data_IF_416744556888
#
_entry.id   IF_416744556888
#
_cell.length_a   1.000
_cell.length_b   1.000
_cell.length_c   1.000
_cell.angle_alpha   90.00
_cell.angle_beta   90.00
_cell.angle_gamma   90.00
#
_symmetry.space_group_name_H-M   'P 1'
#
loop_
_entity.id
_entity.type
_entity.pdbx_description
1 polymer ?
#
# COMPACT_ATOMS: atom_id res chain seq x y z
N UNK A 1 11.24 15.43 -19.21
CA UNK A 1 9.65 15.50 -19.59
C UNK A 1 9.08 15.67 -18.15
N UNK A 2 9.05 17.00 -18.12
CA UNK A 2 8.84 17.25 -17.02
C UNK A 2 7.47 16.99 -15.98
N UNK A 3 7.80 15.76 -14.94
CA UNK A 3 6.48 15.57 -14.29
C UNK A 3 6.07 16.65 -13.18
N UNK A 4 7.18 17.58 -12.82
CA UNK A 4 7.08 18.32 -11.93
C UNK A 4 5.64 19.72 -11.40
N UNK A 5 5.35 20.03 -12.33
CA UNK A 5 4.68 21.70 -12.45
C UNK A 5 2.90 20.99 -12.55
N UNK A 6 2.61 20.55 -13.46
CA UNK A 6 0.85 19.98 -13.75
C UNK A 6 0.47 18.92 -12.40
N UNK A 7 1.44 18.18 -11.85
CA UNK A 7 0.66 17.25 -10.76
C UNK A 7 0.59 17.91 -9.70
N UNK A 8 0.42 18.72 -9.36
CA UNK A 8 0.44 20.05 -7.46
C UNK A 8 -1.08 20.00 -7.80
N UNK A 9 -2.06 20.27 -8.77
CA UNK A 9 -3.33 20.48 -8.73
C UNK A 9 -4.06 19.17 -8.49
N UNK A 10 -3.81 17.93 -8.92
CA UNK A 10 -4.44 17.03 -9.48
C UNK A 10 -4.10 16.32 -8.26
N UNK A 11 -3.07 15.87 -7.29
CA UNK A 11 -2.33 15.38 -6.56
C UNK A 11 -3.77 16.34 -5.34
N UNK A 12 -3.25 17.57 -4.95
CA UNK A 12 -3.96 18.31 -4.16
C UNK A 12 -5.81 18.18 -3.99
N UNK A 13 -6.38 17.81 -5.66
CA UNK A 13 -7.62 17.18 -5.91
C UNK A 13 -7.77 16.02 -5.49
N UNK A 14 -6.99 14.86 -5.85
CA UNK A 14 -7.33 13.41 -5.71
C UNK A 14 -7.45 13.58 -4.20
N UNK A 15 -6.46 14.12 -3.24
CA UNK A 15 -6.05 14.10 -1.58
C UNK A 15 -7.50 14.92 -0.98
N UNK A 16 -7.48 15.47 -1.53
CA UNK A 16 -9.32 15.96 -1.12
C UNK A 16 -10.34 15.29 -1.18
N UNK A 17 -10.04 14.94 -2.29
CA UNK A 17 -11.43 13.81 -2.55
C UNK A 17 -11.40 12.63 -1.85
N UNK A 18 -10.12 11.96 -1.35
CA UNK A 18 -10.04 10.96 -0.82
C UNK A 18 -10.38 11.46 0.80
N UNK A 19 -9.76 12.27 1.33
CA UNK A 19 -10.56 12.79 2.74
C UNK A 19 -11.49 13.03 2.48
N UNK A 20 -12.46 13.00 1.99
CA UNK A 20 -14.00 13.60 1.57
C UNK A 20 -14.55 12.26 2.12
N UNK A 21 -13.58 10.96 1.24
CA UNK A 21 -14.06 9.50 1.81
C UNK A 21 -14.69 9.30 3.16
N UNK A 22 -14.03 9.67 4.05
CA UNK A 22 -13.67 9.62 5.74
C UNK A 22 -15.01 10.42 6.12
N UNK A 23 -15.47 11.01 5.44
CA UNK A 23 -17.01 11.48 5.57
C UNK A 23 -18.17 11.40 5.25
N UNK A 24 -18.39 10.46 4.75
CA UNK A 24 -19.61 9.89 3.78
C UNK A 24 -20.32 8.86 4.56
N UNK A 25 -19.79 8.18 5.49
CA UNK A 25 -20.77 6.99 6.51
C UNK A 25 -20.42 5.69 5.71
N UNK A 26 -19.39 5.66 4.83
CA UNK A 26 -19.53 4.63 4.17
C UNK A 26 -19.25 3.38 5.53
N UNK A 27 -19.29 2.07 4.56
CA UNK A 27 -19.08 0.17 5.58
C UNK A 27 -17.42 0.64 5.13
N UNK A 28 -16.77 -0.17 5.51
CA UNK A 28 -14.99 -0.81 5.12
C UNK A 28 -14.87 -0.76 3.74
N UNK A 29 -16.01 -1.80 3.51
CA UNK A 29 -15.77 -2.15 2.01
C UNK A 29 -15.82 -1.01 0.96
N UNK A 30 -16.74 -0.70 1.16
CA UNK A 30 -17.13 0.45 0.01
C UNK A 30 -16.23 1.49 0.01
N UNK A 31 -16.02 2.23 1.55
CA UNK A 31 -14.59 3.07 1.56
C UNK A 31 -13.28 2.59 0.80
N UNK A 32 -12.73 1.37 0.92
CA UNK A 32 -11.60 1.15 0.35
C UNK A 32 -11.33 0.74 -0.74
N UNK A 33 -12.70 0.55 -1.50
CA UNK A 33 -13.02 0.54 -3.00
C UNK A 33 -13.32 2.12 -3.69
N UNK A 34 -13.69 2.77 -2.62
CA UNK A 34 -13.79 4.43 -3.48
C UNK A 34 -12.74 5.16 -2.91
N UNK A 35 -11.16 4.60 -2.07
CA UNK A 35 -10.22 4.97 -1.90
C UNK A 35 -9.11 4.43 -2.75
N UNK A 36 -9.12 2.94 -3.62
CA UNK A 36 -8.41 2.45 -4.95
C UNK A 36 -8.71 3.78 -5.87
N UNK A 37 -9.69 3.70 -6.25
CA UNK A 37 -10.12 4.56 -7.43
C UNK A 37 -9.83 5.99 -7.46
N UNK A 38 -9.93 6.77 -6.57
CA UNK A 38 -9.24 8.20 -6.02
C UNK A 38 -7.59 7.88 -6.05
N UNK A 39 -7.49 6.69 -5.92
CA UNK A 39 -5.66 6.71 -5.77
C UNK A 39 -5.04 6.40 -7.23
N UNK A 40 -6.02 5.60 -8.03
CA UNK A 40 -5.89 4.89 -9.30
C UNK A 40 -6.02 5.94 -10.38
N UNK A 41 -6.32 7.25 -10.04
CA UNK A 41 -6.49 8.68 -10.83
C UNK A 41 -5.02 9.29 -10.96
N UNK A 42 -4.27 9.22 -9.77
CA UNK A 42 -2.79 9.84 -9.78
C UNK A 42 -1.43 9.30 -9.48
N UNK A 43 -2.07 7.75 -9.29
CA UNK A 43 -0.93 7.17 -9.45
C UNK A 43 -1.31 5.51 -9.81
N UNK A 44 -1.16 5.49 -10.92
CA UNK A 44 -1.31 3.80 -11.59
C UNK A 44 -0.92 2.67 -10.83
N UNK A 45 -1.42 1.59 -10.82
CA UNK A 45 -1.04 0.38 -9.95
C UNK A 45 -1.78 -0.74 -10.53
N UNK A 46 -1.35 -2.11 -10.74
CA UNK A 46 -1.88 -3.22 -11.12
C UNK A 46 -2.80 -3.96 -10.27
N UNK A 47 -2.21 -3.69 -8.58
CA UNK A 47 -2.88 -4.02 -7.72
C UNK A 47 -2.83 -3.23 -6.53
N UNK A 48 -3.65 -3.76 -5.52
CA UNK A 48 -3.65 -2.64 -4.32
C UNK A 48 -4.08 -4.01 -3.14
N UNK A 49 -3.30 -3.82 -1.72
CA UNK A 49 -3.91 -4.32 -0.35
C UNK A 49 -3.95 -3.20 0.47
N UNK A 50 -4.90 -3.33 1.03
CA UNK A 50 -5.78 -2.28 2.06
C UNK A 50 -5.56 -3.44 3.23
N UNK A 51 -5.43 -2.79 4.46
CA UNK A 51 -5.18 -3.72 5.49
C UNK A 51 -6.03 -2.50 6.77
N UNK A 52 -6.88 -2.93 7.47
CA UNK A 52 -7.08 -2.24 9.14
C UNK A 52 -5.76 -2.75 9.72
N UNK A 53 -5.18 -2.18 10.40
CA UNK A 53 -4.45 -2.36 11.90
C UNK A 53 -4.84 -2.36 13.12
N UNK A 54 -4.86 -3.40 14.02
CA UNK A 54 -4.98 -2.99 15.81
C UNK A 54 -3.89 -1.92 15.91
N UNK A 55 -3.77 -0.85 16.52
CA UNK A 55 -2.62 0.26 16.91
C UNK A 55 -1.71 -0.59 18.53
N UNK A 56 -2.67 -1.08 18.98
CA UNK A 56 -1.51 -1.65 19.86
C UNK A 56 -0.16 -2.60 19.33
N UNK A 57 -0.63 -3.50 18.78
CA UNK A 57 -0.11 -4.53 17.85
C UNK A 57 0.53 -4.70 16.45
N UNK A 58 -0.05 -3.80 15.90
CA UNK A 58 -0.06 -3.64 14.28
C UNK A 58 -0.49 -4.70 13.77
N UNK A 59 -1.12 -5.59 14.21
CA UNK A 59 -1.78 -6.79 13.48
C UNK A 59 -2.73 -6.70 12.85
N UNK A 60 -3.00 -7.10 11.28
CA UNK A 60 -4.32 -6.77 10.76
C UNK A 60 -5.57 -7.12 11.27
N UNK A 61 -6.73 -6.40 10.95
CA UNK A 61 -8.45 -6.76 11.18
C UNK A 61 -9.20 -6.55 10.06
N UNK A 62 -8.23 -6.27 9.02
CA UNK A 62 -8.69 -6.81 7.96
C UNK A 62 -8.74 -6.73 6.95
N UNK A 63 -8.79 -6.91 5.82
CA UNK A 63 -8.03 -7.43 4.70
C UNK A 63 -9.23 -6.94 3.50
N UNK A 64 -8.39 -6.09 2.15
CA UNK A 64 -9.05 -6.18 1.02
C UNK A 64 -8.21 -5.99 -0.13
N UNK A 65 -7.87 -6.52 -0.70
CA UNK A 65 -7.27 -6.86 -2.00
C UNK A 65 -7.53 -7.33 -2.93
N UNK A 66 -7.47 -6.51 -4.46
CA UNK A 66 -7.82 -6.88 -5.92
C UNK A 66 -6.93 -8.11 -6.24
N UNK A 67 -7.23 -8.46 -7.50
CA UNK A 67 -6.69 -9.19 -8.16
C UNK A 67 -5.87 -10.64 -7.63
N UNK A 68 -5.16 -10.73 -6.03
CA UNK A 68 -4.59 -12.25 -5.62
C UNK A 68 -5.26 -12.73 -4.77
N UNK A 69 -5.38 -13.91 -4.85
CA UNK A 69 -5.88 -14.81 -4.43
C UNK A 69 -5.04 -15.37 -3.05
N UNK A 70 -5.93 -16.25 -2.04
CA UNK A 70 -5.67 -16.21 -0.79
C UNK A 70 -4.03 -17.14 -0.90
N UNK A 71 -3.50 -17.30 -1.81
CA UNK A 71 -2.15 -18.52 -1.45
C UNK A 71 -0.97 -16.98 -1.27
N UNK A 72 -1.14 -16.07 -2.27
CA UNK A 72 -0.32 -15.16 -2.66
C UNK A 72 -0.42 -14.45 -1.04
N UNK A 73 -1.73 -13.77 -0.72
CA UNK A 73 -1.96 -12.97 0.45
C UNK A 73 -1.29 -14.03 1.50
N UNK A 74 -1.57 -15.54 1.92
CA UNK A 74 -0.62 -15.98 3.39
C UNK A 74 0.93 -15.76 2.49
N UNK A 75 1.41 -16.21 1.58
CA UNK A 75 2.88 -15.88 1.53
C UNK A 75 3.24 -14.44 1.89
N UNK A 76 2.38 -12.69 1.25
CA UNK A 76 3.05 -11.81 2.06
C UNK A 76 2.70 -12.06 3.37
N UNK A 77 1.97 -12.32 3.90
CA UNK A 77 1.79 -12.21 5.36
C UNK A 77 2.88 -13.01 6.25
N UNK A 78 3.10 -14.18 5.70
CA UNK A 78 4.64 -14.80 5.99
C UNK A 78 5.44 -14.11 5.83
N UNK A 79 5.34 -13.80 4.73
CA UNK A 79 6.87 -12.41 4.81
C UNK A 79 6.91 -11.54 5.74
N UNK A 80 5.68 -11.08 5.84
CA UNK A 80 5.94 -9.71 6.86
C UNK A 80 5.64 -10.06 8.08
N UNK A 81 5.46 -11.48 8.72
CA UNK A 81 5.75 -11.93 10.15
C UNK A 81 6.98 -12.72 10.54
N UNK A 82 7.31 -13.58 9.62
CA UNK A 82 7.98 -15.08 9.73
C UNK A 82 9.58 -14.54 8.88
N UNK A 83 9.87 -13.76 8.12
CA UNK A 83 10.87 -13.52 7.73
C UNK A 83 11.36 -11.71 8.20
N UNK A 84 12.93 -12.30 7.93
CA UNK A 84 13.02 -10.91 7.78
C UNK A 84 13.41 -10.10 6.31
N UNK A 85 12.70 -8.86 6.23
CA UNK A 85 12.99 -7.94 4.55
C UNK A 85 12.48 -6.11 5.55
N UNK A 86 12.48 -6.14 4.09
CA UNK A 86 12.24 -4.74 4.33
C UNK A 86 11.10 -3.84 3.71
N UNK A 87 10.84 -2.49 4.26
CA UNK A 87 9.27 -1.86 4.46
C UNK A 87 8.50 -2.84 5.46
N UNK A 88 8.68 -3.74 6.78
CA UNK A 88 7.73 -4.11 7.32
C UNK A 88 6.66 -2.95 8.02
N UNK A 89 5.41 -3.33 7.99
CA UNK A 89 4.60 -2.68 8.84
C UNK A 89 5.24 -1.57 9.77
N UNK A 90 5.61 -2.73 10.83
CA UNK A 90 5.94 -1.76 11.90
C UNK A 90 7.00 -0.78 11.55
N UNK A 91 7.84 -1.27 10.76
CA UNK A 91 8.99 -0.07 10.07
C UNK A 91 8.46 0.87 9.91
N UNK A 92 7.62 0.79 8.54
CA UNK A 92 6.62 2.26 8.14
C UNK A 92 5.83 2.91 8.86
N UNK A 93 5.10 2.13 10.02
CA UNK A 93 4.74 3.14 11.06
C UNK A 93 5.22 4.04 11.48
N UNK A 94 6.74 3.66 12.13
CA UNK A 94 7.74 4.51 12.57
C UNK A 94 8.69 5.19 11.93
N UNK A 95 8.67 4.71 10.70
CA UNK A 95 9.12 6.08 9.49
C UNK A 95 8.42 7.35 9.41
N UNK A 96 9.42 7.99 9.32
CA UNK A 96 8.93 9.70 8.38
C UNK A 96 9.65 10.31 7.37
N UNK A 97 8.87 9.97 5.94
CA UNK A 97 7.57 10.12 6.41
C UNK A 97 7.13 8.28 6.28
N UNK A 98 6.31 8.05 6.58
CA UNK A 98 5.32 6.71 7.16
C UNK A 98 5.11 5.83 5.62
N UNK A 99 6.18 5.74 4.58
CA UNK A 99 5.84 5.80 3.07
C UNK A 99 6.80 5.28 2.78
N UNK A 100 6.89 3.96 1.91
CA UNK A 100 8.43 3.18 1.68
C UNK A 100 7.96 2.89 0.11
N UNK A 101 9.66 2.61 -0.62
CA UNK A 101 8.88 2.12 -1.68
C UNK A 101 9.78 1.16 -1.87
N UNK A 102 9.80 -0.35 -2.42
CA UNK A 102 10.93 -1.60 -2.38
C UNK A 102 12.49 -1.38 -3.22
N UNK A 103 12.53 -0.56 -4.31
CA UNK A 103 12.97 -0.20 -5.02
C UNK A 103 14.49 1.03 -4.46
N UNK A 104 13.64 1.69 -3.53
CA UNK A 104 14.41 2.52 -2.88
C UNK A 104 15.34 1.98 -1.87
N UNK A 105 14.14 0.75 -1.17
CA UNK A 105 14.66 0.43 0.26
C UNK A 105 16.28 -0.61 -0.39
N UNK A 106 15.96 -1.28 -1.73
CA UNK A 106 16.69 -2.07 -1.45
C UNK A 106 18.10 -1.30 -2.90
N UNK A 107 18.09 0.17 -2.98
CA UNK A 107 18.97 0.76 -3.65
C UNK A 107 19.06 0.57 -5.48
N UNK A 108 17.39 -0.12 -5.75
CA UNK A 108 17.01 -0.40 -7.18
C UNK A 108 17.80 -1.97 -7.15
N UNK A 109 18.26 -2.73 -6.48
CA UNK A 109 18.44 -4.35 -6.85
C UNK A 109 17.31 -4.90 -6.01
N UNK A 110 15.77 -4.99 -6.34
CA UNK A 110 15.03 -5.66 -6.04
C UNK A 110 15.18 -7.27 -5.62
N UNK A 111 15.67 -8.33 -6.05
CA UNK A 111 16.24 -9.65 -5.61
C UNK A 111 16.63 -9.42 -4.02
N UNK A 112 17.37 -8.33 -3.42
CA UNK A 112 17.36 -8.58 -2.17
C UNK A 112 15.95 -8.63 -1.06
N UNK A 113 15.28 -8.09 -1.73
CA UNK A 113 13.60 -8.62 -0.96
C UNK A 113 13.21 -10.34 -1.35
N UNK A 114 13.26 -11.05 -0.11
CA UNK A 114 12.38 -12.41 -0.09
C UNK A 114 11.09 -12.33 -0.81
N UNK A 115 10.26 -10.98 -0.02
CA UNK A 115 8.80 -10.17 -0.91
C UNK A 115 8.67 -10.71 -2.49
N UNK A 116 10.00 -9.79 -3.03
CA UNK A 116 10.09 -9.37 -4.45
C UNK A 116 10.20 -11.17 -5.25
N UNK A 117 11.37 -11.38 -4.27
CA UNK A 117 11.82 -13.01 -5.05
C UNK A 117 11.33 -14.16 -4.85
N UNK A 118 10.30 -14.16 -3.61
CA UNK A 118 9.06 -15.23 -3.27
C UNK A 118 7.89 -15.38 -3.98
N UNK A 119 7.49 -14.04 -3.99
CA UNK A 119 6.08 -13.74 -4.25
C UNK A 119 5.82 -12.79 -5.11
N UNK A 120 6.19 -11.77 -5.66
CA UNK A 120 5.78 -10.33 -6.29
C UNK A 120 6.39 -10.89 -7.64
N UNK A 121 7.97 -10.96 -8.14
CA UNK A 121 8.17 -11.44 -9.27
C UNK A 121 7.50 -12.16 -10.36
N UNK A 122 7.62 -12.06 -11.71
CA UNK A 122 6.19 -12.28 -12.50
C UNK A 122 6.93 -14.05 -12.63
#
# INVERSE_FOLDING_TARGET
>A
MTIHAMAAPQLVRARWQFVRLLHRGLDLAAFLEAADRTLVSVLPFDDSCWLTLDPATLLPTSHFTREHGIEVLMALAANEFLEDDLNKFADLARAKPPVGTLYAATQGDLHRSPRFTKVLAP
#
